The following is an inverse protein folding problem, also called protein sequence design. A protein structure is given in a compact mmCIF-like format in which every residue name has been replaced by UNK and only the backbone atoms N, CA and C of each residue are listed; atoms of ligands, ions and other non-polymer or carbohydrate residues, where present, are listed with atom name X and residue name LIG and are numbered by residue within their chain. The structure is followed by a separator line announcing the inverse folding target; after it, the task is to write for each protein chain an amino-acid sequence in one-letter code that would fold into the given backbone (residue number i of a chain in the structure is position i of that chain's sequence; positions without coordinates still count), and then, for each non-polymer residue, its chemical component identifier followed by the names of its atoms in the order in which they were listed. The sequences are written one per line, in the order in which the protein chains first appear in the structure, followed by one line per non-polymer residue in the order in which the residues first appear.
data_IF_163373351891
#
_entry.id   IF_163373351891
#
_cell.length_a   1.000
_cell.length_b   1.000
_cell.length_c   1.000
_cell.angle_alpha   90.00
_cell.angle_beta   90.00
_cell.angle_gamma   90.00
#
_symmetry.space_group_name_H-M   'P 1'
#
loop_
_entity.id
_entity.type
_entity.pdbx_description
1 polymer ?
#
# COMPACT_ATOMS: atom_id res chain seq x y z
N UNK A 1 17.33 1.59 -16.20
CA UNK A 1 16.16 1.42 -16.34
C UNK A 1 16.13 -0.21 -15.88
N UNK A 2 15.66 -0.73 -15.59
CA UNK A 2 15.83 -2.15 -14.67
C UNK A 2 15.56 -3.38 -16.18
N UNK A 3 16.31 -4.24 -15.59
CA UNK A 3 15.88 -5.37 -16.33
C UNK A 3 15.23 -5.77 -16.31
N UNK A 4 14.79 -6.47 -17.64
CA UNK A 4 12.48 -7.12 -17.05
C UNK A 4 12.60 -8.37 -16.23
N UNK A 5 14.10 -8.87 -15.88
CA UNK A 5 13.80 -10.29 -14.66
C UNK A 5 13.45 -8.84 -13.48
N UNK A 6 13.91 -8.34 -13.16
CA UNK A 6 13.77 -7.32 -12.01
C UNK A 6 12.80 -6.84 -11.92
N UNK A 7 12.11 -6.22 -13.05
CA UNK A 7 10.68 -5.02 -13.06
C UNK A 7 9.77 -6.84 -12.75
N UNK A 8 9.75 -8.17 -13.28
CA UNK A 8 8.75 -9.26 -13.09
C UNK A 8 9.28 -9.70 -11.52
N UNK A 9 10.39 -9.71 -10.82
CA UNK A 9 10.54 -9.58 -9.22
C UNK A 9 9.97 -8.98 -8.45
N UNK A 10 9.86 -7.55 -8.61
CA UNK A 10 9.56 -7.04 -8.26
C UNK A 10 7.77 -7.17 -7.95
N UNK A 11 7.84 -6.57 -9.18
CA UNK A 11 6.14 -7.01 -9.73
C UNK A 11 5.42 -7.89 -9.02
N UNK A 12 5.95 -9.50 -8.67
CA UNK A 12 5.49 -10.72 -8.41
C UNK A 12 6.02 -10.08 -6.70
N UNK A 13 6.64 -9.55 -6.08
CA UNK A 13 7.34 -9.19 -4.80
C UNK A 13 6.12 -8.67 -4.24
N UNK A 14 5.61 -7.41 -4.81
CA UNK A 14 4.63 -6.13 -4.34
C UNK A 14 3.45 -5.95 -4.51
N UNK A 15 2.86 -7.08 -6.07
CA UNK A 15 1.27 -7.16 -6.65
C UNK A 15 -0.16 -6.95 -5.78
N UNK A 16 0.49 -8.14 -4.28
CA UNK A 16 -0.49 -7.96 -3.22
C UNK A 16 -0.17 -6.91 -1.96
N UNK A 17 0.93 -6.09 -1.75
CA UNK A 17 1.26 -5.12 -1.05
C UNK A 17 0.27 -3.92 -1.34
N UNK A 18 0.95 -3.37 -3.31
CA UNK A 18 0.24 -2.40 -3.90
C UNK A 18 -1.49 -2.50 -4.05
N UNK A 19 -1.99 -3.71 -4.76
CA UNK A 19 -3.40 -3.54 -4.01
C UNK A 19 -4.09 -3.84 -3.09
N UNK A 20 -3.19 -3.79 -1.40
CA UNK A 20 -4.19 -3.45 -0.62
C UNK A 20 -4.05 -2.30 0.05
N UNK A 21 -2.77 -1.33 -0.50
CA UNK A 21 -2.60 -0.07 0.05
C UNK A 21 -3.62 0.71 -1.03
N UNK A 22 -3.81 -0.07 -2.38
CA UNK A 22 -4.98 1.12 -2.93
C UNK A 22 -6.20 0.92 -2.57
N UNK A 23 -6.66 -0.41 -2.32
CA UNK A 23 -8.02 -0.79 -1.86
C UNK A 23 -7.87 -0.02 -0.35
N UNK A 24 -7.66 0.23 0.54
CA UNK A 24 -7.67 0.99 1.42
C UNK A 24 -8.00 2.30 1.26
N UNK A 25 -7.84 2.64 0.00
CA UNK A 25 -8.49 3.92 -0.25
C UNK A 25 -10.51 3.72 -0.06
N UNK A 26 -10.83 2.73 -0.39
CA UNK A 26 -12.18 2.18 -0.36
C UNK A 26 -12.80 1.69 1.07
N UNK A 27 -11.82 1.46 2.27
CA UNK A 27 -12.41 0.91 3.45
C UNK A 27 -13.00 1.89 3.87
N UNK A 28 -14.20 1.81 4.72
CA UNK A 28 -15.10 2.55 5.34
C UNK A 28 -14.75 1.93 7.11
N UNK A 29 -14.20 3.05 7.69
CA UNK A 29 -14.11 2.82 8.69
C UNK A 29 -15.16 2.59 10.02
N UNK A 30 -16.78 3.00 9.59
CA UNK A 30 -17.90 2.35 9.83
C UNK A 30 -18.33 1.50 10.05
N UNK A 31 -18.29 1.33 9.09
CA UNK A 31 -18.87 -0.50 8.87
C UNK A 31 -17.88 -1.70 8.50
N UNK A 32 -16.22 -1.16 8.50
CA UNK A 32 -15.72 -2.01 8.42
C UNK A 32 -15.69 -2.99 7.33
N UNK A 33 -16.09 -2.14 5.84
CA UNK A 33 -16.16 -3.03 4.80
C UNK A 33 -14.93 -2.43 3.41
N UNK A 34 -15.28 -2.96 2.42
CA UNK A 34 -14.54 -1.63 1.44
C UNK A 34 -16.18 -2.10 0.32
N UNK A 35 -16.37 -0.32 0.07
CA UNK A 35 -16.84 0.39 -0.70
C UNK A 35 -16.49 0.70 -2.03
N UNK A 36 -16.60 -0.33 -3.31
CA UNK A 36 -15.93 -0.33 -4.51
C UNK A 36 -17.37 -0.18 -5.07
N UNK A 37 -17.38 1.27 -5.17
CA UNK A 37 -18.82 1.49 -6.12
C UNK A 37 -20.04 1.17 -5.38
N UNK A 38 -20.97 0.69 -6.58
CA UNK A 38 -22.41 -0.03 -5.91
C UNK A 38 -21.80 -1.55 -4.97
N UNK A 39 -20.39 -2.63 -5.62
CA UNK A 39 -20.37 -3.56 -4.54
C UNK A 39 -19.79 -2.97 -3.09
N UNK A 40 -20.17 -3.84 -2.55
CA UNK A 40 -19.73 -4.03 -0.72
C UNK A 40 -19.13 -5.43 -0.47
N UNK A 41 -17.85 -5.11 -0.12
CA UNK A 41 -17.17 -6.49 0.24
C UNK A 41 -16.83 -6.25 1.97
N UNK A 42 -17.48 -7.67 2.69
CA UNK A 42 -17.46 -7.61 4.01
C UNK A 42 -16.14 -8.82 4.44
N UNK A 43 -16.08 -8.96 5.55
CA UNK A 43 -15.29 -10.27 5.87
C UNK A 43 -15.74 -11.69 5.53
N UNK A 44 -17.00 -11.65 5.90
CA UNK A 44 -17.90 -12.85 5.45
C UNK A 44 -17.46 -13.42 3.77
N UNK A 45 -17.32 -12.45 3.01
CA UNK A 45 -17.44 -12.85 1.51
C UNK A 45 -15.79 -12.69 1.58
N UNK A 46 -14.81 -12.67 2.05
CA UNK A 46 -13.53 -12.82 1.74
C UNK A 46 -13.66 -14.57 2.38
N UNK A 47 -13.94 -14.96 3.66
CA UNK A 47 -14.80 -16.12 3.81
C UNK A 47 -15.23 -17.23 3.12
N UNK A 48 -16.28 -16.75 2.18
CA UNK A 48 -17.00 -17.41 1.22
C UNK A 48 -15.62 -17.80 0.09
N UNK A 49 -15.07 -16.71 -0.55
CA UNK A 49 -14.09 -17.29 -1.31
C UNK A 49 -12.49 -18.12 -0.83
N UNK A 50 -12.33 -18.65 0.58
CA UNK A 50 -11.73 -19.75 0.75
C UNK A 50 -10.35 -19.17 1.83
N UNK A 51 -10.81 -17.84 2.34
CA UNK A 51 -9.57 -17.07 3.06
C UNK A 51 -10.57 -17.82 4.54
N UNK A 52 -9.09 -17.56 5.24
CA UNK A 52 -9.44 -18.00 7.04
C UNK A 52 -9.18 -17.15 7.48
N UNK A 53 -10.55 -17.32 8.55
CA UNK A 53 -11.16 -15.88 9.24
C UNK A 53 -9.88 -14.85 9.72
N UNK A 54 -9.28 -15.74 10.64
CA UNK A 54 -7.94 -15.65 11.63
C UNK A 54 -7.04 -14.63 10.59
N UNK A 55 -6.65 -15.00 9.39
CA UNK A 55 -6.39 -14.05 8.11
C UNK A 55 -6.95 -12.69 7.54
N UNK A 56 -8.16 -13.18 7.52
CA UNK A 56 -8.92 -12.02 7.32
C UNK A 56 -9.35 -11.31 8.29
N UNK A 57 -9.19 -11.30 9.76
CA UNK A 57 -9.22 -10.46 10.81
C UNK A 57 -8.06 -9.28 10.83
N UNK A 58 -6.66 -10.00 10.30
CA UNK A 58 -5.59 -9.37 10.53
C UNK A 58 -5.34 -8.53 9.22
N UNK A 59 -6.10 -8.58 8.05
CA UNK A 59 -6.14 -8.20 6.85
C UNK A 59 -7.22 -7.44 6.90
N UNK A 60 -8.41 -7.39 7.95
CA UNK A 60 -9.07 -6.14 7.90
C UNK A 60 -8.67 -4.74 9.21
N UNK A 61 -7.91 -5.58 9.99
CA UNK A 61 -6.80 -4.93 11.26
C UNK A 61 -5.98 -3.88 10.26
N UNK A 62 -5.27 -4.74 9.70
CA UNK A 62 -4.19 -3.64 8.60
C UNK A 62 -5.21 -2.24 7.85
N UNK A 63 -6.08 -3.05 7.48
CA UNK A 63 -6.98 -1.54 6.74
C UNK A 63 -7.59 -0.50 7.50
N UNK A 64 -7.72 -1.08 8.75
CA UNK A 64 -8.62 -0.16 9.61
C UNK A 64 -7.70 0.73 10.72
N UNK A 65 -5.81 0.65 10.59
CA UNK A 65 -5.41 0.72 10.85
C UNK A 65 -4.50 1.92 9.43
N UNK A 66 -4.62 1.46 8.73
CA UNK A 66 -4.28 2.50 7.82
C UNK A 66 -4.86 3.93 7.15
N UNK A 67 -6.59 3.37 7.42
CA UNK A 67 -7.47 4.11 6.96
C UNK A 67 -7.00 5.11 7.95
N UNK A 68 -7.11 4.36 9.38
CA UNK A 68 -6.84 5.86 10.54
C UNK A 68 -5.56 6.89 10.20
N UNK A 69 -4.74 6.96 9.59
CA UNK A 69 -3.98 7.28 9.46
C UNK A 69 -4.39 9.02 8.40
N UNK A 70 -5.24 8.78 7.73
CA UNK A 70 -5.98 9.58 6.72
C UNK A 70 -5.47 10.01 5.91
N UNK A 71 -4.11 9.25 5.20
CA UNK A 71 -3.50 9.47 4.23
C UNK A 71 -3.95 9.98 3.13
N UNK A 72 -3.92 11.18 2.56
CA UNK A 72 -3.81 11.69 1.48
C UNK A 72 -3.43 11.03 0.01
N UNK A 73 -3.92 11.06 -1.42
CA UNK A 73 -3.30 10.72 -2.52
C UNK A 73 -2.19 10.20 -3.05
N UNK A 74 -1.28 11.88 -2.71
CA UNK A 74 0.22 11.43 -2.99
C UNK A 74 0.81 10.83 -1.62
N UNK A 75 0.42 10.53 -0.40
CA UNK A 75 1.20 9.84 0.24
C UNK A 75 0.55 8.14 0.19
N UNK A 76 -0.30 7.61 -0.39
CA UNK A 76 -0.90 6.65 -1.31
C UNK A 76 0.07 5.74 -2.39
N UNK A 77 0.51 6.90 -3.22
CA UNK A 77 1.22 6.51 -4.28
C UNK A 77 2.51 6.40 -3.89
N UNK A 78 3.34 7.09 -2.97
CA UNK A 78 4.44 7.26 -2.71
C UNK A 78 5.22 5.61 -1.85
N UNK A 79 3.84 5.26 -0.73
CA UNK A 79 3.57 4.01 -0.07
C UNK A 79 3.59 2.99 -1.14
N UNK A 80 2.75 2.91 -2.05
CA UNK A 80 3.20 2.31 -3.01
C UNK A 80 4.51 1.69 -4.21
N UNK A 81 4.91 2.99 -4.02
CA UNK A 81 5.90 3.46 -4.90
C UNK A 81 7.32 2.39 -4.60
N UNK A 82 7.21 2.47 -2.93
CA UNK A 82 8.06 1.90 -2.04
C UNK A 82 7.98 0.67 -1.63
N UNK A 83 7.16 -0.22 -1.74
CA UNK A 83 6.54 -1.79 -1.81
C UNK A 83 7.13 -1.85 -3.43
N UNK A 84 6.56 -1.48 -3.98
CA UNK A 84 7.13 -1.90 -5.33
C UNK A 84 8.62 -1.89 -5.71
N UNK A 85 9.32 -0.69 -5.09
CA UNK A 85 11.38 -0.90 -5.22
C UNK A 85 11.78 -1.50 -3.73
N UNK A 86 11.31 -2.44 -3.29
CA UNK A 86 12.09 -3.05 -2.42
C UNK A 86 13.04 -3.96 -2.88
N UNK A 87 14.32 -4.19 -2.90
CA UNK A 87 15.49 -4.56 -3.21
C UNK A 87 15.58 -5.91 -2.56
N UNK A 88 14.81 -6.54 -1.54
CA UNK A 88 15.20 -7.68 -1.17
C UNK A 88 14.18 -8.55 -1.43
N UNK A 89 12.87 -8.51 -2.61
CA UNK A 89 12.57 -9.04 -3.30
C UNK A 89 13.72 -10.47 -3.84
N UNK A 90 12.81 -11.42 -3.53
CA UNK A 90 13.43 -12.51 -4.31
C UNK A 90 13.85 -12.61 -6.14
N UNK A 91 14.96 -12.62 -6.04
CA UNK A 91 15.29 -12.53 -7.69
C UNK A 91 15.69 -11.88 -8.31
N UNK A 92 15.37 -10.58 -7.54
CA UNK A 92 16.11 -8.85 -7.81
C UNK A 92 17.69 -9.17 -7.49
N UNK A 93 18.55 -8.63 -8.65
CA UNK A 93 19.80 -8.52 -9.60
C UNK A 93 20.19 -7.29 -8.89
N UNK A 94 19.50 -5.56 -9.60
CA UNK A 94 19.88 -4.83 -9.40
C UNK A 94 19.79 -4.10 -7.50
N UNK A 95 19.84 -4.79 -6.52
CA UNK A 95 19.67 -4.56 -5.22
C UNK A 95 19.89 -2.98 -5.31
N UNK A 96 21.50 -2.49 -5.41
CA UNK A 96 21.96 -1.37 -4.92
C UNK A 96 20.94 0.00 -5.90
N UNK A 97 20.66 -0.03 -7.21
CA UNK A 97 19.87 0.56 -8.04
C UNK A 97 18.12 0.90 -7.34
N UNK A 98 17.92 -0.35 -7.11
CA UNK A 98 16.85 -0.73 -6.42
C UNK A 98 16.47 0.29 -4.97
N UNK A 99 17.56 -0.20 -4.26
CA UNK A 99 17.58 0.61 -2.84
C UNK A 99 17.26 2.16 -3.21
N UNK A 100 18.27 2.31 -3.85
CA UNK A 100 18.71 3.87 -4.07
C UNK A 100 17.29 4.66 -4.53
N UNK A 101 16.33 3.90 -5.32
CA UNK A 101 15.16 4.31 -5.97
C UNK A 101 14.23 4.19 -4.34
N UNK A 102 13.70 3.48 -3.43
CA UNK A 102 13.04 3.02 -2.61
C UNK A 102 13.60 4.03 -1.73
N UNK A 103 14.85 4.84 -1.55
CA UNK A 103 15.39 5.85 -0.88
C UNK A 103 14.66 7.29 -1.11
N UNK A 104 14.91 7.44 -2.68
CA UNK A 104 14.30 8.59 -3.07
C UNK A 104 12.76 8.96 -2.52
N UNK A 105 11.90 7.62 -3.08
CA UNK A 105 10.49 7.35 -2.64
C UNK A 105 10.61 7.72 -1.09
N UNK A 106 11.07 7.30 -0.32
CA UNK A 106 10.79 7.32 1.33
C UNK A 106 11.21 8.84 1.81
N UNK A 107 12.24 9.74 1.15
CA UNK A 107 12.52 10.66 1.22
C UNK A 107 11.82 11.92 0.76
N UNK A 108 10.90 11.23 -0.30
CA UNK A 108 10.16 12.25 -0.86
C UNK A 108 8.71 12.14 -0.31
N UNK A 109 8.76 11.19 0.27
CA UNK A 109 7.44 11.06 1.36
C UNK A 109 7.75 11.74 2.38
N UNK A 110 8.75 11.68 3.18
CA UNK A 110 8.84 12.80 4.36
C UNK A 110 9.03 13.93 4.33
N UNK A 111 9.47 14.42 2.77
CA UNK A 111 9.59 16.04 2.81
C UNK A 111 8.02 16.25 2.25
N UNK A 112 7.41 15.63 1.51
CA UNK A 112 5.99 15.67 1.55
C UNK A 112 5.40 16.17 2.85
N UNK A 113 5.27 15.53 3.97
CA UNK A 113 4.54 15.08 5.01
C UNK A 113 4.89 16.42 5.77
N UNK A 114 6.73 16.89 5.77
CA UNK A 114 7.23 17.78 6.24
C UNK A 114 6.20 19.04 5.87
N UNK A 115 6.51 19.38 4.56
CA UNK A 115 5.85 20.48 3.74
C UNK A 115 4.75 20.77 4.10
N UNK A 116 3.73 19.41 4.50
CA UNK A 116 2.11 19.91 4.93
C UNK A 116 2.32 20.35 6.47
N UNK A 117 3.18 19.93 7.16
CA UNK A 117 2.83 20.21 8.53
C UNK A 117 3.01 21.99 8.67
N UNK A 118 3.91 22.69 8.14
CA UNK A 118 4.48 23.60 7.78
C UNK A 118 3.18 24.64 7.25
N UNK A 119 2.69 24.05 6.66
CA UNK A 119 1.34 24.72 6.47
C UNK A 119 0.10 24.18 7.16
N UNK A 120 -0.47 25.47 7.89
CA UNK A 120 -1.42 25.29 8.55
C UNK A 120 -2.91 25.11 7.92
N UNK A 121 -3.71 23.34 8.15
CA UNK A 121 -4.59 23.04 7.59
C UNK A 121 -5.32 23.94 7.89
N UNK A 122 -5.44 25.08 6.74
CA UNK A 122 -6.55 26.13 6.66
C UNK A 122 -8.36 25.23 6.73
N UNK A 123 -8.80 25.51 8.13
CA UNK A 123 -10.32 24.81 8.61
C UNK A 123 -11.01 25.54 7.81
#
# INVERSE_FOLDING_TARGET
SLPIEDQISLLKGAAVEICHIVLNTTFCLQTQNFLCGPLRYTIEDGARVGFQVEFLELLFHFHGTLRKLQLQEPEYVLLAAMALFSPDRPGVTQRDEIDQLQEEMALTLQSYIKGQQRRPRDR
#
